data_IF_973500382215
#
_entry.id   IF_973500382215
#
_cell.length_a   1.000
_cell.length_b   1.000
_cell.length_c   1.000
_cell.angle_alpha   90.00
_cell.angle_beta   90.00
_cell.angle_gamma   90.00
#
_symmetry.space_group_name_H-M   'P 1'
#
loop_
_entity.id
_entity.type
_entity.pdbx_description
1 polymer ?
#
# COMPACT_ATOMS: atom_id res chain seq x y z
N UNK A 1 -2.84 -18.30 22.18
CA UNK A 1 -3.73 -17.00 22.11
C UNK A 1 -4.24 -17.16 20.40
N UNK A 2 -5.50 -17.34 20.14
CA UNK A 2 -5.66 -17.62 18.53
C UNK A 2 -5.15 -15.96 18.24
N UNK A 3 -4.84 -15.80 16.87
CA UNK A 3 -3.67 -14.75 16.58
C UNK A 3 -5.29 -14.01 15.26
N UNK A 4 -5.00 -12.78 16.02
CA UNK A 4 -5.99 -11.66 14.89
C UNK A 4 -5.94 -11.55 14.17
N UNK A 5 -7.07 -11.68 12.99
CA UNK A 5 -7.17 -11.64 11.84
C UNK A 5 -7.36 -9.66 11.51
N UNK A 6 -6.95 -9.00 10.82
CA UNK A 6 -7.56 -8.01 10.46
C UNK A 6 -7.78 -7.87 9.45
N UNK A 7 -8.99 -6.93 9.27
CA UNK A 7 -9.93 -6.51 7.68
C UNK A 7 -9.43 -5.07 7.03
N UNK A 8 -8.78 -5.69 5.86
CA UNK A 8 -8.33 -4.24 5.50
C UNK A 8 -9.52 -3.76 4.57
N UNK A 9 -10.07 -2.97 4.42
CA UNK A 9 -11.19 -2.92 3.20
C UNK A 9 -11.04 -1.73 2.14
N UNK A 10 -10.86 -2.06 0.96
CA UNK A 10 -10.04 -1.22 -0.31
C UNK A 10 -11.48 -0.86 -1.15
N UNK A 11 -12.44 -1.27 -0.83
CA UNK A 11 -14.10 -0.86 -1.70
C UNK A 11 -13.66 0.86 -2.12
N UNK A 12 -13.39 1.70 -1.76
CA UNK A 12 -13.13 3.48 -1.75
C UNK A 12 -11.98 3.67 -2.32
N UNK A 13 -10.91 2.35 -2.86
CA UNK A 13 -9.93 3.09 -3.51
C UNK A 13 -9.63 1.93 -4.67
N UNK A 14 -9.57 0.65 -4.32
CA UNK A 14 -9.29 -0.41 -5.37
C UNK A 14 -10.78 -0.63 -5.83
N UNK A 15 -11.38 -0.83 -5.30
CA UNK A 15 -12.86 -1.26 -6.06
C UNK A 15 -13.50 -0.30 -6.46
N UNK A 16 -12.82 1.19 -6.47
CA UNK A 16 -13.33 2.69 -7.54
C UNK A 16 -12.98 2.40 -8.66
N UNK A 17 -11.48 1.41 -8.93
CA UNK A 17 -11.01 1.39 -9.82
C UNK A 17 -11.47 0.57 -11.07
N UNK A 18 -12.68 -0.10 -10.82
CA UNK A 18 -13.42 -0.97 -11.42
C UNK A 18 -13.94 0.19 -12.34
N UNK A 19 -14.71 -0.21 -14.05
CA UNK A 19 -15.27 0.53 -14.80
C UNK A 19 -16.96 0.94 -13.72
N UNK A 20 -17.58 1.81 -14.10
CA UNK A 20 -18.63 2.29 -13.62
C UNK A 20 -19.07 2.32 -12.56
N UNK A 21 -17.64 2.33 -11.28
CA UNK A 21 -17.91 2.22 -10.28
C UNK A 21 -17.36 3.42 -9.51
N UNK A 22 -17.01 4.49 -10.14
CA UNK A 22 -16.90 6.24 -9.54
C UNK A 22 -17.97 6.47 -8.55
N UNK A 23 -17.10 7.21 -7.53
CA UNK A 23 -18.36 7.70 -6.58
C UNK A 23 -17.93 9.03 -6.48
N UNK A 24 -19.08 9.62 -6.11
CA UNK A 24 -18.79 10.93 -5.63
C UNK A 24 -18.89 11.09 -3.99
N UNK A 25 -17.99 12.62 -3.48
CA UNK A 25 -17.89 12.50 -1.83
C UNK A 25 -18.19 12.29 -1.08
N UNK A 26 -19.68 12.81 -1.11
CA UNK A 26 -21.00 12.06 -0.50
C UNK A 26 -21.00 10.48 -0.67
N UNK A 27 -21.26 10.15 -1.56
CA UNK A 27 -21.67 8.40 -1.56
C UNK A 27 -20.21 7.87 -0.68
N UNK A 28 -18.86 8.14 -0.73
CA UNK A 28 -17.48 7.37 -0.28
C UNK A 28 -17.65 7.68 1.24
N UNK A 29 -18.15 8.90 1.81
CA UNK A 29 -18.48 9.01 3.05
C UNK A 29 -19.49 8.10 3.76
N UNK A 30 -20.43 8.05 3.17
CA UNK A 30 -21.64 7.09 3.26
C UNK A 30 -21.24 5.67 3.66
N UNK A 31 -20.08 5.50 2.42
CA UNK A 31 -19.93 4.09 2.17
C UNK A 31 -18.74 3.76 3.62
N UNK A 32 -18.32 4.75 4.09
CA UNK A 32 -17.13 4.39 4.91
C UNK A 32 -18.13 4.46 6.42
N UNK A 33 -18.64 5.16 6.56
CA UNK A 33 -19.84 5.17 7.68
C UNK A 33 -20.55 3.31 7.97
N UNK A 34 -20.47 2.95 6.87
CA UNK A 34 -21.50 1.59 6.82
C UNK A 34 -20.59 0.62 6.98
N UNK A 35 -18.47 0.81 6.67
CA UNK A 35 -17.77 -0.28 6.94
C UNK A 35 -17.34 0.21 8.23
N UNK A 36 -17.64 1.16 8.85
CA UNK A 36 -17.00 1.35 10.14
C UNK A 36 -17.90 0.92 11.25
N UNK A 37 -19.18 0.99 10.74
CA UNK A 37 -20.26 0.18 11.75
C UNK A 37 -20.26 -1.46 11.14
N UNK A 38 -19.34 -1.80 10.63
CA UNK A 38 -19.23 -3.45 10.23
C UNK A 38 -18.07 -3.97 11.04
N UNK A 39 -17.22 -2.84 11.48
CA UNK A 39 -16.33 -3.20 12.68
C UNK A 39 -14.89 -3.53 11.63
N UNK A 40 -14.47 -3.26 9.90
CA UNK A 40 -13.37 -3.50 9.48
C UNK A 40 -12.30 -2.71 10.22
N UNK A 41 -11.42 -3.17 10.29
CA UNK A 41 -10.02 -2.70 11.10
C UNK A 41 -9.53 -1.27 10.39
N UNK A 42 -9.34 -1.67 8.88
CA UNK A 42 -8.81 -0.83 8.28
C UNK A 42 -9.72 0.14 6.71
N UNK A 43 -9.81 1.34 6.71
CA UNK A 43 -10.02 1.59 5.47
C UNK A 43 -9.45 2.26 4.39
N UNK A 44 -9.10 1.84 3.41
CA UNK A 44 -8.16 2.56 2.42
C UNK A 44 -9.41 3.30 1.75
N UNK A 45 -9.32 4.74 1.47
CA UNK A 45 -9.90 5.72 1.78
C UNK A 45 -10.11 6.33 0.26
N UNK A 46 -8.62 6.39 -0.27
CA UNK A 46 -8.42 7.06 -1.65
C UNK A 46 -7.02 6.77 -2.16
N UNK A 47 -6.91 7.99 -2.92
CA UNK A 47 -5.48 8.42 -3.29
C UNK A 47 -5.46 9.81 -3.65
N UNK A 48 -5.04 10.82 -2.80
CA UNK A 48 -5.36 12.33 -2.63
C UNK A 48 -4.66 12.94 -3.20
N UNK A 49 -3.67 12.45 -4.06
CA UNK A 49 -2.74 12.89 -5.32
C UNK A 49 -3.37 12.94 -6.77
N UNK A 50 -4.55 11.78 -6.81
CA UNK A 50 -4.67 11.60 -7.98
C UNK A 50 -5.56 12.65 -8.70
N UNK A 51 -6.60 13.06 -7.66
CA UNK A 51 -7.73 14.69 -8.16
C UNK A 51 -8.24 14.93 -6.61
N UNK A 52 -8.35 16.61 -7.35
CA UNK A 52 -8.74 17.45 -6.08
C UNK A 52 -10.30 16.41 -5.28
N UNK A 53 -11.09 15.53 -5.33
CA UNK A 53 -11.87 15.16 -5.44
C UNK A 53 -12.18 14.13 -4.55
N UNK A 54 -11.10 13.18 -4.95
CA UNK A 54 -9.85 12.16 -4.03
C UNK A 54 -9.53 12.64 -2.55
N UNK A 55 -8.84 13.88 -3.26
CA UNK A 55 -8.03 14.41 -1.52
C UNK A 55 -9.25 14.83 -0.55
N UNK A 56 -10.31 15.40 -1.18
CA UNK A 56 -11.88 15.81 -0.28
C UNK A 56 -12.17 14.64 -0.20
N UNK A 57 -12.33 13.56 -0.47
CA UNK A 57 -12.93 12.39 0.18
C UNK A 57 -12.17 11.79 1.26
N UNK A 58 -11.22 11.87 1.07
CA UNK A 58 -10.13 11.32 2.02
C UNK A 58 -10.05 12.23 3.23
N UNK A 59 -9.71 13.46 3.13
CA UNK A 59 -10.41 14.18 4.34
C UNK A 59 -11.69 14.08 4.91
N UNK A 60 -12.44 14.32 4.18
CA UNK A 60 -13.64 14.45 4.72
C UNK A 60 -14.08 12.94 5.77
N UNK A 61 -13.20 11.86 5.08
CA UNK A 61 -13.91 10.47 6.11
C UNK A 61 -12.60 10.60 6.93
N UNK A 62 -11.62 10.96 6.75
CA UNK A 62 -10.47 11.17 8.22
C UNK A 62 -11.29 12.39 9.12
N UNK A 63 -12.17 12.87 8.76
CA UNK A 63 -12.26 14.01 10.24
C UNK A 63 -13.95 13.56 10.69
N UNK A 64 -14.16 12.73 9.97
CA UNK A 64 -15.73 12.17 9.97
C UNK A 64 -15.91 10.63 10.69
N UNK A 65 -15.15 9.96 10.02
CA UNK A 65 -15.04 8.37 10.59
C UNK A 65 -14.41 7.90 11.57
N UNK A 66 -14.62 7.61 12.96
CA UNK A 66 -14.48 7.03 13.93
C UNK A 66 -14.30 5.36 13.79
N UNK A 67 -13.24 5.00 14.44
CA UNK A 67 -13.22 3.51 14.88
C UNK A 67 -12.24 2.61 13.69
N UNK A 68 -12.19 2.32 12.73
CA UNK A 68 -11.29 1.90 11.95
C UNK A 68 -10.24 2.95 12.18
N UNK A 69 -8.85 2.26 11.28
CA UNK A 69 -7.78 2.90 10.91
C UNK A 69 -8.40 3.78 9.60
N UNK A 70 -7.73 4.78 9.36
CA UNK A 70 -8.35 5.44 7.68
C UNK A 70 -6.90 5.30 7.09
N UNK A 71 -6.84 5.03 5.63
CA UNK A 71 -5.48 4.44 4.96
C UNK A 71 -5.43 5.59 3.92
N UNK A 72 -4.93 5.93 3.18
CA UNK A 72 -4.88 6.63 2.05
C UNK A 72 -3.52 5.91 1.20
N UNK A 73 -3.27 6.03 -0.30
CA UNK A 73 -2.10 5.61 -0.53
C UNK A 73 -1.65 6.33 -1.23
N UNK A 74 -0.36 6.37 -1.49
CA UNK A 74 0.81 7.55 -2.21
C UNK A 74 1.90 6.72 -2.81
N UNK A 75 2.30 6.96 -3.56
CA UNK A 75 3.79 6.25 -4.76
C UNK A 75 4.87 6.59 -3.97
N UNK A 76 5.76 6.15 -4.03
CA UNK A 76 7.00 6.30 -3.40
C UNK A 76 7.81 7.93 -3.71
N UNK A 77 6.68 9.24 -3.56
CA UNK A 77 7.10 10.06 -4.00
C UNK A 77 6.96 11.05 -2.54
N UNK A 78 8.23 11.96 -2.29
CA UNK A 78 7.33 12.62 -0.95
C UNK A 78 6.51 13.61 -1.44
N UNK A 79 6.14 14.22 -2.24
CA UNK A 79 4.65 15.32 -2.70
C UNK A 79 3.72 14.52 -2.33
N UNK A 80 3.54 12.84 -3.07
CA UNK A 80 2.70 12.01 -2.74
C UNK A 80 2.17 11.57 -0.95
N UNK A 81 3.09 11.42 -0.34
CA UNK A 81 3.46 10.82 0.73
C UNK A 81 2.67 12.21 1.77
N UNK A 82 3.13 13.40 1.44
CA UNK A 82 2.79 14.44 2.45
C UNK A 82 1.55 14.82 2.05
N UNK A 83 0.80 14.48 0.46
CA UNK A 83 -0.58 14.99 0.40
C UNK A 83 -1.11 14.10 1.19
N UNK A 84 -0.85 12.76 0.96
CA UNK A 84 -1.96 11.62 1.98
C UNK A 84 -1.82 11.51 3.24
N UNK A 85 -0.55 12.86 3.78
CA UNK A 85 -0.53 12.98 5.39
C UNK A 85 -1.92 14.02 5.84
N UNK A 86 -1.54 15.26 4.48
CA UNK A 86 -2.34 16.59 5.09
C UNK A 86 -3.76 16.03 4.72
N UNK A 87 -4.46 14.77 4.32
CA UNK A 87 -5.48 14.50 3.69
C UNK A 87 -5.95 13.39 5.58
N UNK A 88 -4.69 12.85 5.88
CA UNK A 88 -5.11 11.73 6.41
C UNK A 88 -5.05 12.54 8.10
N UNK A 89 -4.38 13.53 8.64
CA UNK A 89 -4.23 14.04 9.75
C UNK A 89 -5.25 14.39 10.75
N UNK A 90 -6.56 14.63 10.05
CA UNK A 90 -7.89 14.79 11.18
C UNK A 90 -8.09 13.24 11.60
N UNK A 91 -8.30 12.07 10.81
CA UNK A 91 -8.34 10.86 11.88
C UNK A 91 -8.09 10.32 13.33
N UNK A 92 -8.42 9.96 13.76
CA UNK A 92 -8.33 9.21 15.44
C UNK A 92 -6.76 8.68 14.82
N UNK A 93 -6.86 7.48 14.43
CA UNK A 93 -5.54 6.53 13.84
C UNK A 93 -5.63 6.61 12.17
N UNK A 94 -4.31 6.82 11.59
CA UNK A 94 -4.61 6.61 10.00
C UNK A 94 -2.97 6.05 9.75
N UNK A 95 -3.16 5.61 8.74
CA UNK A 95 -1.81 5.11 7.86
C UNK A 95 -1.46 5.58 6.31
N UNK A 96 -0.62 5.72 6.55
CA UNK A 96 0.13 6.03 4.78
C UNK A 96 0.44 4.98 4.11
N UNK A 97 0.19 4.62 2.80
CA UNK A 97 0.11 3.30 2.17
C UNK A 97 1.23 3.71 0.92
N UNK A 98 2.16 3.08 0.92
CA UNK A 98 3.22 3.30 -0.26
C UNK A 98 3.43 2.06 -1.21
N UNK A 99 3.67 2.47 -2.48
CA UNK A 99 3.89 1.10 -2.89
C UNK A 99 4.50 1.58 -4.17
N UNK A 100 5.49 0.39 -4.89
CA UNK A 100 6.56 0.48 -5.85
C UNK A 100 5.88 -0.30 -6.75
N UNK A 101 6.18 -0.33 -8.25
CA UNK A 101 6.53 -1.54 -9.25
C UNK A 101 7.41 -2.15 -9.20
N UNK A 102 7.26 -4.09 -8.72
CA UNK A 102 8.36 -4.82 -8.56
C UNK A 102 8.59 -5.45 -9.87
N UNK A 103 7.75 -5.67 -10.27
CA UNK A 103 8.00 -7.28 -11.50
C UNK A 103 8.76 -6.36 -12.76
N UNK A 104 9.69 -7.29 -13.19
CA UNK A 104 10.41 -7.19 -14.60
C UNK A 104 9.41 -5.89 -15.56
N UNK A 105 8.33 -6.49 -15.62
CA UNK A 105 7.31 -5.93 -16.83
C UNK A 105 7.40 -4.36 -15.87
N UNK A 106 6.80 -3.83 -14.75
CA UNK A 106 6.61 -2.91 -14.37
C UNK A 106 8.35 -2.13 -14.17
N UNK A 107 9.15 -2.64 -13.76
CA UNK A 107 10.36 -2.06 -13.95
C UNK A 107 10.78 -1.93 -15.49
N UNK A 108 10.73 -2.23 -16.62
CA UNK A 108 10.87 -2.24 -17.80
C UNK A 108 9.96 -1.20 -18.33
N UNK A 109 9.03 -0.91 -17.72
CA UNK A 109 7.64 -0.29 -18.62
C UNK A 109 8.10 1.12 -18.00
N UNK A 110 7.43 1.07 -16.33
CA UNK A 110 7.23 2.73 -15.73
C UNK A 110 8.79 3.20 -15.39
N UNK A 111 9.82 2.84 -15.57
CA UNK A 111 11.10 3.02 -15.03
C UNK A 111 12.24 2.50 -15.88
N UNK A 112 11.50 2.98 -17.65
CA UNK A 112 12.15 2.70 -18.76
C UNK A 112 13.57 3.82 -18.81
N UNK A 113 13.38 4.88 -18.08
CA UNK A 113 14.57 6.14 -18.39
C UNK A 113 15.50 5.82 -17.39
N UNK A 114 16.98 5.94 -18.27
CA UNK A 114 18.22 5.38 -17.88
C UNK A 114 18.97 6.51 -16.57
N UNK A 115 17.64 7.40 -16.07
CA UNK A 115 18.05 7.69 -14.53
C UNK A 115 17.92 6.82 -13.52
N UNK A 116 16.93 6.10 -13.63
CA UNK A 116 16.62 4.63 -12.62
C UNK A 116 17.88 3.29 -12.96
N UNK A 117 18.57 3.13 -14.27
CA UNK A 117 19.79 2.51 -14.04
C UNK A 117 19.42 2.33 -15.77
N UNK A 118 20.49 1.40 -15.67
CA UNK A 118 21.15 0.70 -17.29
C UNK A 118 20.43 -0.14 -17.90
N UNK A 119 20.50 -0.96 -16.61
CA UNK A 119 19.88 -2.57 -16.96
C UNK A 119 18.79 -2.81 -15.25
N UNK A 120 18.40 -4.09 -15.66
CA UNK A 120 17.63 -4.29 -14.90
C UNK A 120 17.90 -4.27 -13.53
N UNK A 121 18.87 -4.78 -13.06
CA UNK A 121 19.66 -4.77 -11.47
C UNK A 121 19.47 -3.64 -11.14
N UNK A 122 19.97 -2.76 -11.50
CA UNK A 122 20.48 -1.05 -11.35
C UNK A 122 19.37 -0.62 -10.88
N UNK A 123 18.17 -1.19 -11.81
CA UNK A 123 16.96 -0.45 -11.61
C UNK A 123 15.95 -1.13 -10.52
N UNK A 124 16.21 -2.40 -10.20
CA UNK A 124 15.93 -2.99 -9.01
C UNK A 124 16.28 -2.19 -7.74
N UNK A 125 17.77 -1.69 -7.80
CA UNK A 125 18.36 -1.20 -6.86
C UNK A 125 18.14 -0.11 -6.16
N UNK A 126 17.79 1.04 -7.61
CA UNK A 126 16.92 2.21 -7.46
C UNK A 126 15.67 2.12 -6.69
N UNK A 127 14.68 0.88 -6.94
CA UNK A 127 13.46 1.13 -6.54
C UNK A 127 13.49 0.84 -5.11
N UNK A 128 14.39 -0.43 -4.68
CA UNK A 128 14.65 -0.65 -3.51
C UNK A 128 14.49 0.84 -2.65
N UNK A 129 15.81 1.31 -3.02
CA UNK A 129 16.35 2.77 -2.36
C UNK A 129 15.19 3.77 -2.46
N UNK A 130 14.31 3.74 -3.69
CA UNK A 130 12.92 4.62 -3.50
C UNK A 130 12.18 4.50 -2.81
N UNK A 131 12.06 3.06 -2.29
CA UNK A 131 11.06 2.30 -1.71
C UNK A 131 11.58 2.65 -0.21
N UNK A 132 12.33 2.47 0.81
CA UNK A 132 13.42 2.86 1.33
C UNK A 132 13.00 4.12 2.27
N UNK A 133 13.65 5.24 0.73
CA UNK A 133 13.45 6.24 1.63
C UNK A 133 12.04 6.94 1.41
N UNK A 134 10.89 6.79 1.02
CA UNK A 134 9.92 6.57 0.89
C UNK A 134 9.03 6.55 2.04
N UNK A 135 9.23 4.84 2.48
CA UNK A 135 8.70 4.31 3.83
C UNK A 135 9.28 5.09 4.87
N UNK A 136 10.70 4.99 4.71
CA UNK A 136 11.33 6.45 6.07
C UNK A 136 10.81 7.76 5.71
N UNK A 137 10.21 8.69 4.79
CA UNK A 137 9.65 9.59 4.72
C UNK A 137 8.38 9.57 5.52
N UNK A 138 7.67 8.88 5.03
CA UNK A 138 6.11 8.17 5.71
C UNK A 138 6.15 7.82 7.22
N UNK A 139 7.23 7.37 7.46
CA UNK A 139 7.66 7.37 8.86
C UNK A 139 7.46 8.41 9.62
N UNK A 140 7.85 9.55 9.09
CA UNK A 140 8.00 11.01 9.62
C UNK A 140 6.41 11.59 10.33
N UNK A 141 5.63 10.93 9.29
CA UNK A 141 4.50 11.52 9.78
C UNK A 141 3.40 10.47 10.83
N UNK A 142 3.63 9.51 10.74
CA UNK A 142 2.75 8.26 11.57
C UNK A 142 3.79 7.04 11.64
N UNK A 143 3.26 6.52 12.80
CA UNK A 143 3.50 5.35 13.05
C UNK A 143 3.12 3.88 12.34
N UNK A 144 2.08 3.92 11.51
CA UNK A 144 1.65 3.03 11.01
C UNK A 144 2.21 3.51 9.39
N UNK A 145 2.64 2.66 8.84
CA UNK A 145 3.33 2.50 7.25
C UNK A 145 3.37 1.57 6.37
N UNK A 146 2.58 1.51 5.56
CA UNK A 146 2.21 0.05 5.10
C UNK A 146 3.02 0.10 3.48
N UNK A 147 3.69 -0.52 3.29
CA UNK A 147 4.46 -0.68 1.89
C UNK A 147 3.76 -1.82 0.97
N UNK A 148 3.28 -1.91 -0.38
CA UNK A 148 3.01 -2.65 -1.31
C UNK A 148 4.14 -2.74 -2.31
N UNK A 149 4.39 -3.87 -2.68
CA UNK A 149 5.69 -4.57 -3.88
C UNK A 149 4.56 -4.66 -5.11
N UNK A 150 4.30 -3.75 -5.98
CA UNK A 150 2.98 -3.60 -7.00
C UNK A 150 3.45 -4.64 -7.96
N UNK A 151 2.34 -5.91 -8.12
CA UNK A 151 2.23 -6.82 -8.94
C UNK A 151 3.61 -7.56 -8.39
N UNK A 152 3.57 -8.33 -7.36
CA UNK A 152 4.07 -9.33 -6.21
C UNK A 152 4.09 -10.30 -7.02
N UNK A 153 2.26 -10.87 -7.73
CA UNK A 153 2.12 -11.79 -8.49
C UNK A 153 3.16 -11.98 -9.54
N UNK A 154 3.96 -11.42 -10.10
CA UNK A 154 4.43 -11.75 -10.83
C UNK A 154 6.19 -11.28 -10.65
N UNK A 155 5.98 -10.52 -9.55
CA UNK A 155 7.83 -10.31 -9.11
C UNK A 155 8.67 -11.38 -8.44
N UNK A 156 9.63 -11.69 -9.10
CA UNK A 156 10.86 -12.52 -8.97
C UNK A 156 10.76 -13.02 -6.80
N UNK A 157 11.24 -14.00 -6.71
CA UNK A 157 10.57 -14.11 -5.13
C UNK A 157 12.02 -13.88 -4.54
N UNK A 158 12.89 -13.74 -4.92
CA UNK A 158 14.28 -13.57 -4.21
C UNK A 158 14.52 -11.97 -4.25
N UNK A 159 14.14 -11.35 -5.28
CA UNK A 159 13.81 -9.52 -5.18
C UNK A 159 12.58 -9.14 -4.28
N UNK A 160 11.50 -9.70 -4.70
CA UNK A 160 10.58 -9.47 -3.82
C UNK A 160 10.64 -9.23 -1.99
N UNK A 161 11.59 -10.45 -1.99
CA UNK A 161 11.93 -10.95 -0.25
C UNK A 161 13.09 -9.85 -0.10
N UNK A 162 14.24 -9.31 -0.95
CA UNK A 162 15.16 -7.91 -0.99
C UNK A 162 14.35 -6.77 -0.58
N UNK A 163 13.44 -6.64 -1.72
CA UNK A 163 12.49 -5.18 -1.03
C UNK A 163 12.11 -5.58 -0.15
N UNK A 164 11.39 -6.51 0.34
CA UNK A 164 10.37 -6.49 1.65
C UNK A 164 11.24 -5.94 3.27
N UNK A 165 12.55 -6.82 2.83
CA UNK A 165 13.40 -6.91 4.45
C UNK A 165 14.11 -5.28 4.35
N UNK A 166 13.93 -4.72 3.12
CA UNK A 166 14.64 -3.24 3.20
C UNK A 166 13.83 -2.16 3.43
N UNK A 167 12.43 -2.34 3.13
CA UNK A 167 11.40 -1.37 3.85
C UNK A 167 10.88 -2.17 5.16
N UNK A 168 10.95 -3.18 5.62
CA UNK A 168 10.63 -3.28 7.58
C UNK A 168 11.64 -2.92 7.99
N UNK A 169 12.90 -3.01 7.08
CA UNK A 169 14.12 -2.12 8.38
C UNK A 169 14.10 -1.03 8.31
N UNK A 170 13.57 0.12 7.04
CA UNK A 170 13.04 1.60 6.87
C UNK A 170 11.78 1.57 8.10
N UNK A 171 11.03 0.65 8.32
CA UNK A 171 10.10 1.23 9.36
C UNK A 171 8.39 1.11 9.04
N UNK A 172 8.77 -0.02 7.63
CA UNK A 172 6.82 -0.31 7.36
C UNK A 172 6.70 -1.31 8.39
N UNK A 173 5.25 -1.30 8.75
CA UNK A 173 4.41 -2.07 10.27
C UNK A 173 3.77 -2.93 9.47
N UNK A 174 3.22 -2.81 7.94
CA UNK A 174 2.37 -3.64 6.93
C UNK A 174 3.42 -3.66 5.66
N UNK A 175 3.47 -5.12 5.14
CA UNK A 175 3.49 -5.57 3.90
C UNK A 175 2.34 -5.77 3.29
N UNK A 176 1.97 -5.06 1.98
CA UNK A 176 0.32 -6.13 1.40
C UNK A 176 0.95 -6.60 0.49
N UNK A 177 1.34 -8.17 0.21
CA UNK A 177 1.48 -8.16 -1.23
C UNK A 177 -0.03 -8.71 -2.45
N UNK A 178 0.52 -7.92 -3.34
CA UNK A 178 -1.20 -7.51 -4.16
C UNK A 178 -0.80 -8.97 -4.91
N UNK A 179 -1.96 -9.37 -5.90
CA UNK A 179 -1.88 -10.32 -7.01
C UNK A 179 -2.32 -9.28 -8.03
N UNK A 180 -2.22 -8.08 -7.86
CA UNK A 180 -2.32 -6.72 -8.79
C UNK A 180 -3.16 -7.29 -10.21
N UNK A 181 -2.65 -8.41 -10.72
CA UNK A 181 -3.17 -8.56 -12.28
C UNK A 181 -4.33 -9.62 -12.30
N UNK A 182 -4.60 -10.50 -10.85
CA UNK A 182 -5.48 -11.85 -10.55
C UNK A 182 -4.27 -12.74 -11.54
N UNK A 183 -3.05 -12.77 -11.61
CA UNK A 183 -2.54 -13.84 -12.34
C UNK A 183 -2.40 -15.24 -11.68
N UNK A 184 -1.85 -14.91 -10.65
CA UNK A 184 -1.46 -16.41 -9.64
C UNK A 184 -2.15 -17.57 -9.34
N UNK A 185 -2.55 -19.00 -9.09
CA UNK A 185 -3.22 -19.38 -8.81
C UNK A 185 -3.06 -19.55 -7.32
N UNK A 186 -4.28 -19.92 -6.74
CA UNK A 186 -4.06 -19.81 -5.15
C UNK A 186 -3.44 -20.18 -4.77
N UNK A 187 -2.44 -21.67 -5.51
CA UNK A 187 -2.01 -22.70 -4.57
C UNK A 187 -0.19 -21.54 -4.91
N UNK A 188 -0.01 -21.48 -6.02
CA UNK A 188 0.93 -20.24 -6.57
C UNK A 188 1.03 -18.90 -5.39
N UNK A 189 0.20 -18.49 -4.72
CA UNK A 189 -0.07 -17.27 -4.38
C UNK A 189 0.44 -17.55 -2.89
N UNK A 190 -0.36 -18.43 -2.83
CA UNK A 190 -0.24 -19.28 -0.98
C UNK A 190 1.50 -19.69 -0.80
N UNK A 191 1.97 -20.39 -1.73
CA UNK A 191 3.56 -20.74 -1.67
C UNK A 191 4.40 -19.49 -1.71
N UNK A 192 3.94 -18.41 -2.35
CA UNK A 192 4.64 -17.12 -2.35
C UNK A 192 4.65 -16.51 -1.02
N UNK A 193 3.59 -16.38 -0.62
CA UNK A 193 3.44 -15.72 1.14
C UNK A 193 4.04 -16.78 1.61
N UNK A 194 3.93 -18.02 1.76
CA UNK A 194 4.89 -18.72 2.78
C UNK A 194 6.58 -18.77 2.39
N UNK A 195 7.00 -18.34 1.04
CA UNK A 195 8.23 -18.04 0.82
C UNK A 195 8.96 -16.77 1.77
N UNK A 196 7.78 -15.66 1.35
CA UNK A 196 8.53 -14.51 1.62
C UNK A 196 8.30 -14.66 3.37
N UNK A 197 7.39 -15.53 4.17
CA UNK A 197 7.56 -15.52 5.51
C UNK A 197 8.32 -15.94 6.29
N UNK A 198 9.06 -17.33 4.81
CA UNK A 198 10.40 -17.92 5.78
C UNK A 198 11.43 -17.67 5.05
N UNK A 199 11.87 -16.48 4.39
CA UNK A 199 13.04 -15.95 3.50
C UNK A 199 13.55 -14.72 4.35
N UNK A 200 12.45 -13.50 5.07
CA UNK A 200 12.79 -12.49 4.70
C UNK A 200 12.85 -12.38 6.50
N UNK A 201 13.91 -12.17 6.88
CA UNK A 201 14.26 -12.24 8.02
C UNK A 201 13.89 -11.46 9.11
N UNK A 202 13.65 -10.38 9.02
CA UNK A 202 12.41 -9.36 9.47
C UNK A 202 11.32 -8.87 9.76
N UNK A 203 10.77 -10.42 8.71
CA UNK A 203 9.28 -10.48 8.75
C UNK A 203 8.34 -10.34 9.47
N UNK A 204 8.76 -10.73 11.02
CA UNK A 204 8.29 -10.73 12.18
C UNK A 204 7.57 -9.04 12.71
N UNK A 205 8.69 -8.15 12.12
CA UNK A 205 8.20 -6.93 12.61
C UNK A 205 7.02 -6.09 12.00
N UNK A 206 6.52 -6.81 10.96
CA UNK A 206 5.90 -6.55 10.48
C UNK A 206 4.25 -7.36 10.18
N UNK A 207 3.16 -6.84 9.92
CA UNK A 207 1.93 -7.60 9.48
C UNK A 207 1.95 -7.90 8.09
N UNK A 208 1.75 -9.41 7.62
CA UNK A 208 1.55 -9.57 6.09
C UNK A 208 0.13 -9.18 5.82
N UNK A 209 -0.09 -8.55 4.96
CA UNK A 209 -1.27 -8.35 4.33
C UNK A 209 -1.13 -8.80 2.63
N UNK A 210 -2.30 -9.64 2.19
CA UNK A 210 -2.89 -9.64 0.93
C UNK A 210 -3.83 -8.76 0.58
N UNK A 211 -3.78 -8.72 -0.82
CA UNK A 211 -4.69 -8.20 -1.83
C UNK A 211 -5.00 -8.77 -2.90
#
# INVERSE_FOLDING_TARGET
MSEKIHIFDTTLRDGEQAPGSSLEVEEKIEIAKQLSKLNVDVIEAGFPVSSKAQYQAVESIADMVNGPTIAALARCIENDIEKAYQALKGAEKYRIHTFAGTSDIHIMGKFSDHKYGKDLNEKRNTIIKMAVDAVSFAKSFTGDVEFSPEDAGRTDINYLCEIIEAVISAGATVINIPDTTGYTMPEEFGEKIKSVKKKVKNINNAIISCL
#
